data_IF_128563886809
#
_entry.id   IF_128563886809
#
_cell.length_a   1.000
_cell.length_b   1.000
_cell.length_c   1.000
_cell.angle_alpha   90.00
_cell.angle_beta   90.00
_cell.angle_gamma   90.00
#
_symmetry.space_group_name_H-M   'P 1'
#
loop_
_entity.id
_entity.type
_entity.pdbx_description
1 polymer ?
#
# COMPACT_ATOMS: atom_id res chain seq x y z
N UNK A 1 24.73 2.32 -11.94
CA UNK A 1 24.25 1.00 -12.67
C UNK A 1 22.94 0.82 -12.55
N UNK A 2 22.59 0.52 -13.76
CA UNK A 2 20.96 -0.60 -13.86
C UNK A 2 20.71 -1.65 -12.55
N UNK A 3 20.48 -0.80 -11.22
CA UNK A 3 20.26 -1.25 -10.04
C UNK A 3 19.10 -0.45 -9.34
N UNK A 4 18.57 -0.93 -8.91
CA UNK A 4 17.83 0.52 -7.99
C UNK A 4 18.31 1.03 -6.76
N UNK A 5 17.64 2.43 -7.06
CA UNK A 5 18.56 3.12 -5.83
C UNK A 5 18.37 2.76 -4.09
N UNK A 6 19.43 2.21 -3.59
CA UNK A 6 19.84 2.21 -1.79
C UNK A 6 19.08 0.54 -2.51
N UNK A 7 19.16 -0.15 -2.99
CA UNK A 7 19.32 -1.74 -3.14
C UNK A 7 20.14 -1.94 -4.40
N UNK A 8 21.36 -2.08 -4.39
CA UNK A 8 22.73 -2.77 -5.73
C UNK A 8 21.99 -4.03 -5.40
N UNK A 9 21.43 -5.10 -4.78
CA UNK A 9 21.50 -6.12 -5.28
C UNK A 9 20.22 -6.27 -6.10
N UNK A 10 19.31 -5.81 -6.13
CA UNK A 10 18.44 -5.44 -7.71
C UNK A 10 18.55 -5.04 -8.37
N UNK A 11 18.93 -5.88 -9.25
CA UNK A 11 18.70 -5.46 -10.87
C UNK A 11 17.73 -5.29 -11.86
N UNK A 12 17.29 -3.93 -12.42
CA UNK A 12 16.11 -3.00 -12.82
C UNK A 12 16.40 -3.85 -14.30
N UNK A 13 16.73 -4.78 -15.04
CA UNK A 13 16.74 -5.02 -16.28
C UNK A 13 18.18 -6.07 -15.80
N UNK A 14 18.43 -7.40 -16.75
CA UNK A 14 18.88 -8.47 -16.80
C UNK A 14 20.88 -8.39 -16.83
N UNK A 15 21.30 -8.50 -16.28
CA UNK A 15 23.04 -7.89 -16.09
C UNK A 15 23.10 -6.15 -15.67
N UNK A 16 21.55 -5.93 -15.32
CA UNK A 16 22.04 -4.17 -14.96
C UNK A 16 23.25 -4.45 -14.00
N UNK A 17 23.94 -4.68 -13.41
CA UNK A 17 24.80 -4.31 -12.06
C UNK A 17 25.93 -4.52 -12.92
N UNK A 18 26.10 -4.69 -14.46
CA UNK A 18 27.30 -4.46 -14.94
C UNK A 18 26.90 -3.57 -16.12
N UNK A 19 25.97 -2.57 -16.43
CA UNK A 19 25.93 -1.54 -17.09
C UNK A 19 25.85 -0.21 -16.22
N UNK A 20 26.67 0.50 -16.74
CA UNK A 20 26.43 2.01 -16.26
C UNK A 20 25.28 2.54 -16.50
N UNK A 21 25.21 3.45 -15.78
CA UNK A 21 24.09 4.51 -16.27
C UNK A 21 24.94 5.64 -16.64
N UNK A 22 24.41 6.58 -17.92
CA UNK A 22 25.27 7.85 -18.53
C UNK A 22 24.21 8.36 -19.16
N UNK A 23 24.71 9.63 -19.35
CA UNK A 23 23.90 10.41 -20.45
C UNK A 23 23.21 9.93 -21.39
N UNK A 24 23.50 8.33 -22.22
CA UNK A 24 22.56 8.25 -23.29
C UNK A 24 21.32 7.37 -22.76
N UNK A 25 21.84 6.77 -21.86
CA UNK A 25 21.05 5.77 -20.84
C UNK A 25 19.90 6.32 -19.66
N UNK A 26 20.55 7.33 -19.14
CA UNK A 26 19.56 7.58 -17.87
C UNK A 26 18.48 8.05 -17.77
N UNK A 27 17.67 8.31 -18.82
CA UNK A 27 16.27 8.27 -18.90
C UNK A 27 15.63 7.05 -19.08
N UNK A 28 16.40 6.43 -19.86
CA UNK A 28 15.63 4.80 -19.65
C UNK A 28 16.20 4.41 -18.23
N UNK A 29 16.60 4.56 -17.39
CA UNK A 29 16.95 4.10 -16.31
C UNK A 29 15.88 4.77 -15.28
N UNK A 30 15.65 6.40 -15.53
CA UNK A 30 14.70 6.82 -14.17
C UNK A 30 13.76 6.25 -14.82
N UNK A 31 12.59 6.21 -15.87
CA UNK A 31 11.73 5.32 -16.23
C UNK A 31 11.21 4.11 -15.47
N UNK A 32 12.39 3.19 -15.52
CA UNK A 32 12.69 1.97 -14.90
C UNK A 32 12.16 2.45 -13.18
N UNK A 33 13.32 2.62 -12.95
CA UNK A 33 13.11 3.23 -11.45
C UNK A 33 11.62 3.68 -11.38
N UNK A 34 11.05 4.65 -11.52
CA UNK A 34 9.99 5.08 -11.43
C UNK A 34 8.54 4.26 -11.42
N UNK A 35 8.79 3.06 -12.40
CA UNK A 35 7.70 2.33 -12.73
C UNK A 35 8.24 1.19 -11.70
N UNK A 36 9.31 0.97 -11.14
CA UNK A 36 9.35 0.06 -10.54
C UNK A 36 8.83 0.30 -8.97
N UNK A 37 9.28 1.32 -8.67
CA UNK A 37 8.56 2.23 -7.41
C UNK A 37 7.35 2.11 -7.38
N UNK A 38 6.96 2.99 -8.11
CA UNK A 38 5.20 3.25 -8.42
C UNK A 38 4.41 1.72 -8.70
N UNK A 39 4.59 0.84 -9.37
CA UNK A 39 4.47 -0.21 -9.27
C UNK A 39 4.64 -1.84 -8.90
N UNK A 40 5.80 -1.99 -9.15
CA UNK A 40 6.14 -3.41 -8.39
C UNK A 40 6.37 -3.17 -6.79
N UNK A 41 6.90 -2.29 -6.50
CA UNK A 41 7.84 -1.76 -4.94
C UNK A 41 5.81 -1.87 -3.77
N UNK A 42 4.87 -1.18 -4.51
CA UNK A 42 3.64 -1.42 -3.49
C UNK A 42 3.43 -3.15 -4.16
N UNK A 43 3.66 -3.42 -5.19
CA UNK A 43 3.08 -4.63 -5.43
C UNK A 43 3.36 -5.59 -3.81
N UNK A 44 4.36 -5.86 -3.89
CA UNK A 44 5.45 -6.97 -2.91
C UNK A 44 5.08 -6.84 -1.20
N UNK A 45 4.86 -5.55 -1.31
CA UNK A 45 4.66 -4.89 -0.08
C UNK A 45 3.76 -5.37 0.02
N UNK A 46 1.92 -4.83 -1.07
CA UNK A 46 0.91 -5.35 -0.39
C UNK A 46 1.22 -6.90 0.00
N UNK A 47 1.83 -7.65 -0.52
CA UNK A 47 2.05 -9.33 -0.23
C UNK A 47 2.79 -9.70 1.14
N UNK A 48 3.16 -8.69 1.64
CA UNK A 48 3.29 -8.51 3.26
C UNK A 48 2.04 -8.26 4.53
N UNK A 49 1.47 -7.28 3.57
CA UNK A 49 0.12 -7.12 4.17
C UNK A 49 -0.89 -8.60 4.12
N UNK A 50 -0.78 -8.66 3.47
CA UNK A 50 -1.26 -10.18 2.40
C UNK A 50 -1.64 -11.09 3.71
N UNK A 51 -0.47 -11.15 4.58
CA UNK A 51 -0.30 -12.33 5.45
C UNK A 51 -1.06 -11.96 6.83
N UNK A 52 -1.50 -10.52 6.70
CA UNK A 52 -2.16 -10.14 8.36
C UNK A 52 -3.82 -9.93 7.43
N UNK A 53 -3.60 -9.77 6.79
CA UNK A 53 -5.47 -9.57 6.52
C UNK A 53 -5.82 -11.34 5.69
N UNK A 54 -5.85 -12.09 5.72
CA UNK A 54 -6.53 -13.29 5.50
C UNK A 54 -7.10 -13.79 6.43
N UNK A 55 -7.67 -13.21 7.27
CA UNK A 55 -8.67 -13.38 8.44
C UNK A 55 -10.15 -13.03 8.24
N UNK A 56 -10.09 -11.49 7.17
CA UNK A 56 -11.01 -10.56 6.80
C UNK A 56 -11.42 -9.92 5.63
N UNK A 57 -10.21 -9.47 4.84
CA UNK A 57 -10.64 -9.54 3.29
C UNK A 57 -9.94 -10.20 2.32
N UNK A 58 -10.11 -11.34 1.46
CA UNK A 58 -9.56 -12.01 0.85
C UNK A 58 -8.57 -11.40 0.03
N UNK A 59 -7.43 -12.28 -0.03
CA UNK A 59 -5.90 -11.92 -1.22
C UNK A 59 -6.98 -11.59 -2.44
N UNK A 60 -7.70 -12.01 -3.04
CA UNK A 60 -7.99 -11.69 -4.17
C UNK A 60 -8.53 -10.03 -4.40
N UNK A 61 -8.87 -9.28 -3.39
CA UNK A 61 -9.91 -8.43 -3.08
C UNK A 61 -9.07 -7.14 -3.38
N UNK A 62 -7.51 -7.51 -2.72
CA UNK A 62 -6.78 -6.50 -2.46
C UNK A 62 -5.69 -6.24 -3.64
N UNK A 63 -5.19 -7.34 -4.37
CA UNK A 63 -5.02 -7.57 -5.10
C UNK A 63 -5.53 -6.96 -6.69
N UNK A 64 -6.94 -6.76 -6.54
CA UNK A 64 -7.94 -6.11 -7.66
C UNK A 64 -7.58 -4.42 -7.72
N UNK A 65 -7.19 -4.17 -6.64
CA UNK A 65 -6.57 -2.68 -6.30
C UNK A 65 -6.39 -2.29 -7.85
N UNK A 66 -7.15 -1.07 -8.28
CA UNK A 66 -5.77 -0.07 -9.11
C UNK A 66 -4.80 0.17 -8.61
N UNK A 67 -3.74 0.45 -9.36
CA UNK A 67 -2.34 1.18 -8.94
C UNK A 67 -2.73 3.02 -8.14
N UNK A 68 -3.96 3.48 -8.09
CA UNK A 68 -4.32 4.59 -7.55
C UNK A 68 -5.06 4.14 -6.33
N UNK A 69 -5.56 3.23 -6.37
CA UNK A 69 -6.42 2.23 -5.41
C UNK A 69 -5.40 2.36 -4.00
N UNK A 70 -4.39 1.09 -4.49
CA UNK A 70 -3.38 0.84 -3.81
C UNK A 70 -2.82 2.41 -2.63
N UNK A 71 -2.28 3.30 -3.75
CA UNK A 71 -1.51 4.31 -2.87
C UNK A 71 -2.96 4.93 -2.19
N UNK A 72 -4.14 4.92 -2.43
CA UNK A 72 -5.00 5.41 -1.40
C UNK A 72 -4.81 5.07 -0.22
N UNK A 73 -5.08 3.57 0.18
CA UNK A 73 -4.97 2.57 0.76
C UNK A 73 -3.77 2.84 1.51
N UNK A 74 -2.32 3.14 1.05
CA UNK A 74 -1.36 3.03 1.64
C UNK A 74 -1.31 4.33 2.37
N UNK A 75 -2.33 5.47 1.82
CA UNK A 75 -2.39 7.25 2.83
C UNK A 75 -3.05 6.66 3.28
N UNK A 76 -4.20 5.65 3.49
CA UNK A 76 -5.15 5.93 4.32
C UNK A 76 -4.66 5.06 5.74
N UNK A 77 -3.86 4.24 5.46
CA UNK A 77 -3.17 2.82 6.43
C UNK A 77 -2.07 3.55 7.37
N UNK A 78 -0.76 4.14 6.34
CA UNK A 78 0.37 4.38 6.90
C UNK A 78 0.44 5.90 6.70
N UNK A 79 -0.61 7.33 6.16
CA UNK A 79 -0.34 8.47 6.19
C UNK A 79 0.53 9.12 5.55
N UNK A 80 1.29 7.46 4.26
CA UNK A 80 1.81 7.89 3.35
C UNK A 80 1.34 7.25 2.30
N UNK A 81 1.25 8.07 0.82
CA UNK A 81 1.21 7.44 -0.62
C UNK A 81 2.22 6.27 -1.18
N UNK A 82 3.33 6.15 -0.10
CA UNK A 82 4.67 5.30 -0.42
C UNK A 82 4.77 4.73 0.78
N UNK A 83 5.49 3.43 0.26
CA UNK A 83 5.92 2.73 1.56
C UNK A 83 7.57 2.80 1.78
N UNK A 84 8.30 2.99 3.01
CA UNK A 84 9.83 3.14 3.25
C UNK A 84 10.54 1.66 2.25
N UNK A 85 11.89 2.00 2.04
CA UNK A 85 12.74 1.34 1.59
C UNK A 85 12.89 -0.34 2.13
N UNK A 86 12.13 -1.28 1.72
CA UNK A 86 12.16 -2.53 2.28
C UNK A 86 10.41 -2.65 2.89
N UNK A 87 9.61 -1.48 2.30
CA UNK A 87 8.56 -1.19 2.73
C UNK A 87 7.59 -2.16 3.59
N UNK A 88 6.94 -2.74 4.24
CA UNK A 88 5.59 -3.09 5.01
C UNK A 88 6.70 -3.93 6.04
N UNK A 89 7.39 -4.42 5.99
CA UNK A 89 8.81 -5.11 7.02
C UNK A 89 9.20 -3.82 7.58
N UNK A 90 9.76 -2.86 6.60
CA UNK A 90 10.35 -1.73 7.18
C UNK A 90 9.46 -1.18 8.40
N UNK A 91 8.35 -0.64 8.04
CA UNK A 91 7.15 -0.23 8.77
C UNK A 91 7.98 -0.59 10.38
N UNK A 92 7.63 0.43 11.27
CA UNK A 92 8.15 0.26 12.88
C UNK A 92 7.19 1.30 13.31
N UNK A 93 5.74 0.91 14.28
CA UNK A 93 5.13 -0.44 14.18
C UNK A 93 4.99 -1.22 12.70
N UNK A 94 5.06 -2.61 12.70
CA UNK A 94 4.42 -3.46 11.52
C UNK A 94 2.98 -3.14 11.13
N UNK A 95 2.43 -3.05 10.54
CA UNK A 95 1.44 -3.18 9.98
C UNK A 95 0.02 -3.79 10.52
N UNK A 96 -0.65 -3.29 11.80
CA UNK A 96 -1.69 -4.41 12.10
C UNK A 96 -2.99 -3.97 11.83
N UNK A 97 -3.93 -5.04 11.46
CA UNK A 97 -5.26 -5.38 10.60
C UNK A 97 -6.06 -6.10 11.62
N UNK A 98 -7.14 -5.08 12.55
CA UNK A 98 -7.96 -6.02 13.28
C UNK A 98 -9.16 -6.03 12.92
N UNK A 99 -9.97 -6.94 13.12
CA UNK A 99 -11.71 -6.96 12.38
C UNK A 99 -12.34 -6.83 13.94
N UNK A 100 -12.98 -5.30 14.08
CA UNK A 100 -13.96 -5.02 14.68
C UNK A 100 -15.20 -6.44 15.50
N UNK A 101 -14.98 -6.87 16.14
CA UNK A 101 -16.25 -7.81 16.53
C UNK A 101 -17.22 -6.47 16.78
N UNK A 102 -18.30 -7.00 16.74
CA UNK A 102 -19.31 -5.91 16.35
C UNK A 102 -19.46 -5.28 17.75
N UNK A 103 -19.76 -3.86 18.11
CA UNK A 103 -20.56 -3.62 19.07
C UNK A 103 -21.61 -3.24 18.57
N UNK A 104 -22.91 -3.55 19.74
CA UNK A 104 -24.28 -3.46 19.44
C UNK A 104 -25.02 -2.78 18.18
N UNK A 105 -24.56 -3.40 17.12
CA UNK A 105 -24.77 -2.77 15.54
C UNK A 105 -25.08 -3.37 14.57
N UNK A 106 -24.94 -2.64 13.29
CA UNK A 106 -24.56 -3.29 12.22
C UNK A 106 -23.41 -2.67 11.64
N UNK A 107 -22.17 -3.84 11.71
CA UNK A 107 -20.69 -3.42 10.97
C UNK A 107 -21.15 -2.19 9.74
N UNK A 108 -22.05 -2.28 9.12
CA UNK A 108 -22.06 -1.84 7.52
C UNK A 108 -22.23 -0.31 7.56
N UNK A 109 -22.88 0.50 8.71
CA UNK A 109 -22.41 1.61 8.58
C UNK A 109 -21.57 2.69 9.59
N UNK A 110 -20.66 1.32 9.99
CA UNK A 110 -19.16 2.30 10.19
C UNK A 110 -18.10 2.30 9.09
N UNK A 111 -17.68 3.33 9.61
CA UNK A 111 -16.58 3.42 8.75
C UNK A 111 -15.15 3.15 8.98
N UNK A 112 -14.24 2.53 8.41
CA UNK A 112 -13.38 1.96 9.03
C UNK A 112 -12.27 3.10 9.35
N UNK A 113 -11.41 2.32 10.10
CA UNK A 113 -10.71 3.78 10.65
C UNK A 113 -8.69 3.16 11.26
N UNK A 114 -7.74 3.94 10.40
CA UNK A 114 -6.77 3.64 10.80
C UNK A 114 -5.71 4.56 11.67
N UNK A 115 -4.95 4.07 12.47
CA UNK A 115 -3.97 4.79 12.99
C UNK A 115 -2.88 4.86 12.54
N UNK A 116 -2.60 5.69 11.75
CA UNK A 116 -1.17 6.08 10.92
C UNK A 116 0.09 6.04 11.63
N UNK A 117 0.08 6.47 12.87
CA UNK A 117 1.20 6.47 13.85
C UNK A 117 1.81 5.22 14.58
N UNK A 118 0.39 4.17 14.39
CA UNK A 118 1.10 2.90 14.79
C UNK A 118 0.73 1.75 13.86
N UNK A 119 0.47 1.99 12.35
CA UNK A 119 0.47 1.52 11.60
C UNK A 119 -1.14 0.28 11.52
N UNK A 120 -2.02 1.11 12.16
CA UNK A 120 -2.94 -0.02 12.91
C UNK A 120 -4.66 0.49 12.01
N UNK A 121 -4.67 -0.51 11.30
CA UNK A 121 -6.00 -0.31 10.93
C UNK A 121 -7.18 -1.40 11.36
N UNK A 122 -8.39 -0.48 11.76
CA UNK A 122 -9.48 -1.51 12.16
C UNK A 122 -10.44 -1.52 10.91
N UNK A 123 -11.13 -2.38 10.95
CA UNK A 123 -12.02 -2.74 9.40
C UNK A 123 -13.63 -3.36 10.34
N UNK A 124 -15.00 -2.93 10.67
CA UNK A 124 -16.20 -2.87 10.64
C UNK A 124 -15.96 -4.94 9.73
N UNK A 125 -17.00 -5.03 10.79
CA UNK A 125 -17.21 -6.52 10.62
C UNK A 125 -18.63 -6.99 9.41
N UNK A 126 -17.69 -5.92 7.91
CA UNK A 126 -18.77 -5.77 6.59
C UNK A 126 -19.96 -6.87 6.18
N UNK A 127 -20.43 -6.95 5.84
CA UNK A 127 -21.51 -8.44 5.05
C UNK A 127 -21.37 -8.61 3.59
N UNK A 128 -20.64 -7.63 2.94
CA UNK A 128 -19.98 -7.93 1.69
C UNK A 128 -18.58 -7.03 1.47
N UNK A 129 -17.91 -7.53 0.61
CA UNK A 129 -16.85 -6.58 0.10
C UNK A 129 -17.73 -5.14 -0.85
N UNK A 130 -18.40 -5.40 -1.73
CA UNK A 130 -19.40 -3.89 -1.52
C UNK A 130 -19.18 -3.11 -0.82
N UNK A 131 -19.53 -3.63 0.20
CA UNK A 131 -20.09 -2.72 1.23
C UNK A 131 -18.73 -2.16 2.04
N UNK A 132 -18.17 -3.03 1.85
CA UNK A 132 -16.52 -2.74 2.35
C UNK A 132 -16.32 -1.61 1.41
N UNK A 133 -15.64 -2.08 -0.01
CA UNK A 133 -15.15 -0.71 -0.68
C UNK A 133 -16.77 0.59 -1.04
N UNK A 134 -17.50 0.70 -0.59
CA UNK A 134 -18.07 1.60 -0.40
C UNK A 134 -17.50 2.52 0.89
N UNK A 135 -18.24 1.67 1.76
CA UNK A 135 -17.24 2.61 3.17
C UNK A 135 -16.26 2.69 3.37
N UNK A 136 -15.53 2.68 2.41
CA UNK A 136 -13.53 2.65 2.49
C UNK A 136 -13.75 3.71 1.11
N UNK A 137 -14.07 4.08 0.53
CA UNK A 137 -14.64 5.31 -0.25
C UNK A 137 -14.65 6.39 0.42
N UNK A 138 -16.04 6.69 1.53
CA UNK A 138 -16.30 7.21 1.99
C UNK A 138 -14.86 7.79 2.79
N UNK A 139 -14.35 6.83 3.56
CA UNK A 139 -13.59 6.90 4.95
C UNK A 139 -12.08 8.09 4.15
N UNK A 140 -12.28 7.63 2.62
CA UNK A 140 -10.47 8.54 1.94
C UNK A 140 -11.69 9.58 1.86
N UNK A 141 -12.45 9.99 1.50
CA UNK A 141 -12.66 11.52 1.08
C UNK A 141 -12.64 12.35 3.25
N UNK A 142 -12.36 11.70 4.03
CA UNK A 142 -12.19 12.09 5.30
C UNK A 142 -10.53 12.46 5.36
N UNK A 143 -9.93 11.41 4.54
CA UNK A 143 -8.14 11.96 4.81
C UNK A 143 -7.87 12.72 3.61
N UNK A 144 -8.40 13.41 2.52
CA UNK A 144 -7.96 14.25 1.71
C UNK A 144 -8.81 15.85 2.30
N UNK A 145 -9.61 15.80 3.32
CA UNK A 145 -10.31 16.98 3.94
C UNK A 145 -9.10 17.73 4.80
N UNK A 146 -8.54 17.32 5.06
CA UNK A 146 -7.17 17.64 6.13
C UNK A 146 -6.05 18.43 4.98
N UNK A 147 -5.79 18.76 4.22
CA UNK A 147 -5.11 19.31 3.11
C UNK A 147 -5.65 20.68 2.42
N UNK A 148 -6.99 21.13 2.94
CA UNK A 148 -7.63 22.14 2.42
C UNK A 148 -7.87 23.09 3.48
N UNK A 149 -6.47 24.13 4.08
CA UNK A 149 -6.49 25.32 4.12
C UNK A 149 -5.18 25.80 3.98
#
# INVERSE_FOLDING_TARGET
YFTLPGDESFELIKGGRNRAVDSTNVAHYIKLVSHWELVEGVRREMEAVRRGFESIISTADLVSFTPDEQRKFLQFVTGSPKLPVGGFRSLNPPLTVVKKSGSYGNGDEELPSAMTCYNYLKIPAYSSYEVFKQRFDVALRFIYSFHLT
#
